data_IF_685986364273
#
_entry.id   IF_685986364273
#
_cell.length_a   1.000
_cell.length_b   1.000
_cell.length_c   1.000
_cell.angle_alpha   90.00
_cell.angle_beta   90.00
_cell.angle_gamma   90.00
#
_symmetry.space_group_name_H-M   'P 1'
#
loop_
_entity.id
_entity.type
_entity.pdbx_description
1 polymer ?
#
# COMPACT_ATOMS: atom_id res chain seq x y z
N UNK A 1 0.60 -15.27 6.77
CA UNK A 1 0.28 -15.49 4.68
C UNK A 1 0.97 -13.37 4.34
N UNK A 2 1.34 -13.67 3.40
CA UNK A 2 2.08 -12.58 2.73
C UNK A 2 1.00 -11.84 1.99
N UNK A 3 0.67 -10.62 2.00
CA UNK A 3 -0.43 -9.74 1.69
C UNK A 3 0.33 -8.29 0.86
N UNK A 4 -0.37 -8.13 -0.11
CA UNK A 4 0.29 -7.02 -0.87
C UNK A 4 -0.83 -5.63 -0.86
N UNK A 5 -0.56 -4.70 -0.74
CA UNK A 5 -1.25 -3.30 -0.86
C UNK A 5 -1.20 -2.17 -1.86
N UNK A 6 -1.35 -2.14 -2.79
CA UNK A 6 -1.22 -1.24 -4.06
C UNK A 6 -2.42 0.16 -4.04
N UNK A 7 -1.55 0.99 -3.69
CA UNK A 7 -2.13 2.55 -3.72
C UNK A 7 -1.74 2.93 -4.58
N UNK A 8 -2.71 4.12 -5.51
CA UNK A 8 -1.83 4.85 -6.68
C UNK A 8 -2.24 6.35 -6.46
N UNK A 9 -1.36 7.74 -6.88
CA UNK A 9 -1.57 8.83 -6.92
C UNK A 9 -1.23 9.51 -8.35
N UNK A 10 -1.63 10.52 -8.68
CA UNK A 10 -0.86 11.13 -9.90
C UNK A 10 0.61 11.59 -9.33
N UNK A 11 1.61 11.57 -10.64
CA UNK A 11 2.57 10.68 -10.46
C UNK A 11 3.47 12.39 -9.27
N UNK A 12 3.78 11.95 -8.42
CA UNK A 12 4.43 12.75 -7.27
C UNK A 12 6.01 12.71 -7.74
N UNK A 13 6.23 13.69 -7.32
CA UNK A 13 8.02 14.01 -6.97
C UNK A 13 8.49 13.38 -5.95
N UNK A 14 8.59 12.21 -5.54
CA UNK A 14 9.44 11.14 -4.28
C UNK A 14 10.66 12.10 -4.13
N UNK A 15 10.77 12.82 -2.59
CA UNK A 15 11.69 13.44 -1.62
C UNK A 15 12.68 12.47 -1.39
N UNK A 16 13.67 13.13 -1.28
CA UNK A 16 14.72 12.28 -0.29
C UNK A 16 14.68 12.15 1.15
N UNK A 17 14.32 10.98 2.06
CA UNK A 17 14.00 11.48 3.47
C UNK A 17 12.67 10.53 3.48
N UNK A 18 12.37 10.82 4.91
CA UNK A 18 11.13 10.21 5.77
C UNK A 18 9.88 10.04 4.50
N UNK A 19 9.45 8.76 4.05
CA UNK A 19 8.39 8.63 3.02
C UNK A 19 6.78 8.69 3.70
N UNK A 20 7.15 7.99 4.92
CA UNK A 20 5.76 7.94 5.83
C UNK A 20 4.95 8.96 5.91
N UNK A 21 5.34 10.14 6.36
CA UNK A 21 4.41 11.23 6.55
C UNK A 21 3.91 11.96 5.25
N UNK A 22 4.75 11.63 3.86
CA UNK A 22 4.32 12.17 2.83
C UNK A 22 2.87 11.47 2.61
N UNK A 23 3.11 9.87 2.48
CA UNK A 23 1.73 8.59 2.37
C UNK A 23 0.68 9.16 3.32
N UNK A 24 1.03 9.32 4.60
CA UNK A 24 -0.44 10.21 5.24
C UNK A 24 -0.79 10.87 4.87
N UNK A 25 -0.04 11.99 4.45
CA UNK A 25 -0.97 13.26 4.12
C UNK A 25 -1.35 13.11 2.53
N UNK A 26 -1.08 12.62 1.93
CA UNK A 26 -1.43 12.00 0.48
C UNK A 26 -2.51 11.03 0.78
N UNK A 27 -3.21 10.26 1.92
CA UNK A 27 -4.15 9.50 1.85
C UNK A 27 -5.57 10.47 2.69
N UNK A 28 -4.96 11.23 3.69
CA UNK A 28 -5.59 12.14 4.56
C UNK A 28 -5.83 13.32 3.46
N UNK A 29 -5.22 13.48 2.58
CA UNK A 29 -5.90 15.07 1.54
C UNK A 29 -6.86 14.15 0.29
N UNK A 30 -7.27 12.76 0.41
CA UNK A 30 -7.33 12.07 -0.56
C UNK A 30 -7.26 12.43 -1.89
N UNK A 31 -6.33 12.33 -2.07
CA UNK A 31 -5.24 12.11 -3.45
C UNK A 31 -4.64 10.77 -4.18
N UNK A 32 -5.18 9.42 -2.60
CA UNK A 32 -5.03 8.06 -3.22
C UNK A 32 -6.12 7.55 -3.37
N UNK A 33 -5.76 6.44 -4.56
CA UNK A 33 -6.88 5.35 -5.01
C UNK A 33 -6.27 3.84 -4.54
N UNK A 34 -7.21 3.11 -4.20
CA UNK A 34 -6.39 1.68 -3.59
C UNK A 34 -6.75 0.72 -5.05
N UNK A 35 -5.58 0.38 -5.65
CA UNK A 35 -5.95 0.00 -6.80
C UNK A 35 -5.76 -1.46 -6.47
N UNK A 36 -5.27 -2.53 -5.43
CA UNK A 36 -5.34 -3.70 -5.40
C UNK A 36 -5.30 -3.56 -3.44
N UNK A 37 -5.97 -4.87 -3.00
CA UNK A 37 -5.66 -5.04 -1.47
C UNK A 37 -6.03 -6.58 -1.55
N UNK A 38 -4.55 -7.57 -1.46
CA UNK A 38 -4.87 -8.91 -1.47
C UNK A 38 -4.05 -9.81 -1.25
N UNK A 39 -3.57 -11.19 -2.02
CA UNK A 39 -2.46 -11.90 -1.44
C UNK A 39 -1.47 -11.61 -2.57
N UNK A 40 -0.48 -11.93 -1.89
CA UNK A 40 0.87 -11.70 -2.88
C UNK A 40 0.71 -12.72 -3.86
N UNK A 41 0.65 -12.53 -5.27
CA UNK A 41 0.61 -13.72 -6.34
C UNK A 41 2.06 -13.79 -6.89
N UNK A 42 2.65 -15.00 -6.62
CA UNK A 42 3.98 -15.38 -7.27
C UNK A 42 4.15 -14.72 -8.67
N UNK A 43 3.45 -14.18 -9.59
CA UNK A 43 3.30 -14.50 -10.92
C UNK A 43 2.88 -13.16 -11.54
N UNK A 44 3.37 -12.43 -12.27
CA UNK A 44 2.84 -11.85 -13.08
C UNK A 44 3.51 -11.21 -14.70
N UNK A 45 3.26 -12.58 -15.02
CA UNK A 45 3.06 -12.29 -16.35
C UNK A 45 2.35 -11.20 -17.59
N UNK A 46 3.93 -10.27 -17.10
CA UNK A 46 3.62 -8.43 -17.62
C UNK A 46 3.28 -8.63 -19.40
N UNK A 47 2.01 -8.36 -19.73
CA UNK A 47 2.00 -7.75 -21.00
C UNK A 47 0.97 -6.71 -21.19
N UNK A 48 2.07 -5.57 -21.57
CA UNK A 48 1.76 -4.34 -21.05
C UNK A 48 1.60 -3.57 -23.17
N UNK A 49 0.72 -3.17 -23.02
CA UNK A 49 0.24 -2.42 -24.10
C UNK A 49 0.72 -0.75 -23.90
N UNK A 50 0.68 0.26 -25.33
CA UNK A 50 0.77 1.22 -25.36
C UNK A 50 0.14 2.27 -23.86
N UNK A 51 -1.00 2.33 -23.92
CA UNK A 51 -2.28 2.63 -23.46
C UNK A 51 -1.71 2.79 -21.79
N UNK A 52 -1.38 1.56 -21.68
CA UNK A 52 -0.97 0.96 -19.84
C UNK A 52 0.22 1.64 -19.70
N UNK A 53 1.33 1.56 -20.17
CA UNK A 53 2.81 1.85 -20.58
C UNK A 53 2.47 3.83 -19.81
N UNK A 54 1.61 4.42 -20.47
CA UNK A 54 1.43 5.82 -20.58
C UNK A 54 0.58 6.14 -19.00
N UNK A 55 -0.47 5.15 -18.57
CA UNK A 55 -1.22 5.31 -17.27
C UNK A 55 0.05 4.90 -16.46
N UNK A 56 0.89 4.00 -16.07
CA UNK A 56 1.98 3.87 -15.36
C UNK A 56 2.85 5.19 -15.76
N UNK A 57 3.28 5.49 -16.15
CA UNK A 57 4.23 7.08 -16.59
C UNK A 57 3.87 8.20 -15.84
N UNK A 58 2.31 7.61 -15.58
CA UNK A 58 1.48 9.33 -15.20
C UNK A 58 1.10 8.96 -13.18
N UNK A 59 1.63 7.83 -13.49
CA UNK A 59 0.82 7.89 -12.01
C UNK A 59 2.11 7.09 -11.08
N UNK A 60 2.41 7.27 -9.77
CA UNK A 60 2.94 7.15 -8.59
C UNK A 60 2.35 5.73 -7.89
N UNK A 61 3.13 4.84 -7.87
CA UNK A 61 2.61 3.59 -7.06
C UNK A 61 3.21 3.55 -5.73
N UNK A 62 2.32 3.17 -4.52
CA UNK A 62 2.69 3.21 -3.31
C UNK A 62 2.43 1.77 -2.59
N UNK A 63 3.30 0.64 -2.91
CA UNK A 63 3.32 -1.00 -2.93
C UNK A 63 3.77 -1.25 -1.43
N UNK A 64 2.64 -1.86 -0.83
CA UNK A 64 3.10 -2.18 0.53
C UNK A 64 2.86 -3.69 1.06
N UNK A 65 4.08 -4.45 1.17
CA UNK A 65 4.02 -5.82 1.82
C UNK A 65 3.96 -5.69 3.12
N UNK A 66 3.24 -6.49 3.51
CA UNK A 66 2.88 -7.12 5.11
C UNK A 66 2.28 -8.53 5.17
N UNK A 67 2.31 -9.07 6.71
CA UNK A 67 1.95 -10.72 7.26
C UNK A 67 0.75 -10.35 7.60
N UNK A 68 -0.12 -11.47 7.71
CA UNK A 68 -0.95 -11.23 8.14
C UNK A 68 -2.23 -12.55 8.26
N UNK A 69 -3.06 -13.26 9.23
CA UNK A 69 -3.84 -14.24 8.94
C UNK A 69 -4.79 -13.94 7.51
N UNK A 70 -5.57 -15.03 7.95
CA UNK A 70 -6.58 -14.98 6.48
C UNK A 70 -7.67 -13.40 6.53
N UNK A 71 -7.56 -12.19 5.58
CA UNK A 71 -8.22 -11.40 5.45
C UNK A 71 -9.30 -11.90 4.87
N UNK A 72 -10.89 -11.15 5.32
CA UNK A 72 -12.01 -11.07 4.41
C UNK A 72 -11.62 -9.98 3.22
N UNK A 73 -11.47 -9.89 2.29
CA UNK A 73 -11.21 -8.61 1.57
C UNK A 73 -12.56 -7.94 0.80
N UNK A 74 -13.75 -8.72 1.18
CA UNK A 74 -14.86 -7.99 0.81
C UNK A 74 -15.80 -7.55 1.72
N UNK A 75 -15.28 -7.50 2.95
CA UNK A 75 -15.33 -6.93 4.00
C UNK A 75 -15.51 -5.37 4.07
N UNK A 76 -14.43 -4.81 3.60
CA UNK A 76 -13.78 -3.45 3.03
C UNK A 76 -14.21 -3.07 2.40
N UNK A 77 -14.18 -1.35 2.95
CA UNK A 77 -14.16 -0.18 1.38
C UNK A 77 -12.89 0.28 1.47
N UNK A 78 -12.83 0.76 0.70
CA UNK A 78 -11.45 1.76 0.41
C UNK A 78 -11.05 2.54 1.39
N UNK A 79 -11.73 3.34 2.19
CA UNK A 79 -11.90 4.25 3.27
C UNK A 79 -11.39 3.10 4.53
N UNK A 80 -11.82 1.94 4.37
CA UNK A 80 -11.40 0.99 5.51
C UNK A 80 -9.84 0.21 4.80
N UNK A 81 -9.63 0.15 3.76
CA UNK A 81 -8.07 0.09 3.73
C UNK A 81 -7.13 0.73 3.74
N UNK A 82 -7.73 2.13 3.69
CA UNK A 82 -7.18 3.85 4.02
C UNK A 82 -6.65 4.35 5.14
N UNK A 83 -7.67 3.57 5.91
CA UNK A 83 -7.35 3.94 7.09
C UNK A 83 -6.52 2.89 7.73
N UNK A 84 -6.59 1.75 7.47
CA UNK A 84 -5.70 0.17 7.84
C UNK A 84 -4.13 0.68 7.80
N UNK A 85 -3.98 1.03 6.37
CA UNK A 85 -2.88 1.98 5.65
C UNK A 85 -2.15 3.03 6.96
N UNK A 86 -2.99 3.66 6.80
CA UNK A 86 -2.59 4.50 8.15
C UNK A 86 -1.98 3.87 9.43
N UNK A 87 -2.89 2.96 9.73
CA UNK A 87 -2.05 2.70 10.96
C UNK A 87 -1.15 1.32 10.73
N UNK A 88 -1.00 0.89 9.92
CA UNK A 88 0.23 -0.16 9.23
C UNK A 88 1.43 0.83 9.25
N UNK A 89 1.44 1.89 8.78
CA UNK A 89 2.62 3.34 8.48
C UNK A 89 2.82 3.66 9.69
N UNK A 90 2.00 3.86 10.91
CA UNK A 90 2.28 4.02 12.41
C UNK A 90 2.77 3.24 13.24
N UNK A 91 2.61 2.23 12.74
CA UNK A 91 3.62 1.22 13.85
C UNK A 91 4.69 0.91 13.71
N UNK A 92 5.35 0.96 15.17
CA UNK A 92 6.46 1.17 15.49
C UNK A 92 7.49 -0.20 15.27
N UNK A 93 7.50 -1.05 14.35
CA UNK A 93 8.43 -1.91 13.87
C UNK A 93 9.12 -0.98 12.84
N UNK A 94 10.73 -2.12 12.56
CA UNK A 94 11.35 -1.86 11.44
C UNK A 94 10.65 -1.82 10.30
N UNK A 95 10.52 -1.06 9.30
CA UNK A 95 10.29 -0.86 8.16
C UNK A 95 11.37 -0.75 6.52
N UNK A 96 11.58 -1.97 6.34
CA UNK A 96 12.23 -2.06 4.61
C UNK A 96 11.65 -0.82 3.40
N UNK A 97 12.20 0.35 3.18
CA UNK A 97 11.42 1.40 2.62
C UNK A 97 12.70 1.62 1.17
N UNK A 98 12.18 1.18 0.04
CA UNK A 98 13.04 1.78 -1.26
C UNK A 98 11.74 2.62 -2.19
N UNK A 99 12.58 3.30 -2.53
CA UNK A 99 11.80 4.42 -3.68
C UNK A 99 12.73 4.53 -4.42
N UNK A 100 12.30 4.67 -5.48
CA UNK A 100 12.52 5.36 -7.02
C UNK A 100 12.10 6.65 -7.44
N UNK A 101 12.28 6.83 -8.91
CA UNK A 101 11.92 8.33 -9.05
C UNK A 101 10.54 8.60 -8.69
N UNK A 102 9.23 7.63 -9.19
CA UNK A 102 8.23 7.83 -8.66
C UNK A 102 7.18 7.21 -7.91
N UNK A 103 7.63 6.00 -7.15
CA UNK A 103 7.16 4.30 -6.73
C UNK A 103 7.43 4.38 -5.29
N UNK A 104 7.15 4.16 -4.53
CA UNK A 104 7.59 3.61 -3.11
C UNK A 104 7.08 2.26 -2.94
N UNK A 105 7.96 1.59 -2.43
CA UNK A 105 8.01 0.30 -1.88
C UNK A 105 8.29 0.42 -0.42
N UNK A 106 7.42 -0.31 0.30
CA UNK A 106 7.61 -0.87 1.81
C UNK A 106 7.52 -2.41 2.34
N UNK A 107 8.26 -2.55 2.99
CA UNK A 107 7.84 -4.09 3.49
C UNK A 107 7.80 -4.22 5.13
N UNK A 108 6.43 -4.36 5.87
CA UNK A 108 6.56 -3.88 7.09
C UNK A 108 6.62 -5.78 7.78
N UNK A 109 7.35 -6.04 8.87
CA UNK A 109 7.53 -7.12 9.52
C UNK A 109 6.55 -6.79 10.64
N UNK A 110 5.43 -7.43 10.51
CA UNK A 110 4.38 -7.08 11.59
C UNK A 110 4.34 -8.54 12.26
N UNK A 111 3.95 -8.67 13.26
CA UNK A 111 3.57 -9.58 14.07
C UNK A 111 2.34 -10.11 13.33
N UNK A 112 1.90 -11.61 13.48
CA UNK A 112 -0.02 -11.50 12.72
C UNK A 112 -0.72 -11.28 14.43
N UNK A 113 -0.38 -11.51 14.96
CA UNK A 113 -1.33 -10.91 16.52
C UNK A 113 -1.91 -9.43 16.17
N UNK A 114 -0.91 -8.28 15.46
CA UNK A 114 -0.82 -7.35 15.69
C UNK A 114 -1.98 -6.79 14.57
N UNK A 115 -1.44 -7.40 13.08
CA UNK A 115 -1.56 -7.03 12.10
C UNK A 115 -3.22 -7.52 12.21
N UNK A 116 -3.93 -8.40 12.90
CA UNK A 116 -5.20 -8.82 13.06
C UNK A 116 -5.73 -8.13 14.24
N UNK A 117 -5.25 -7.43 14.77
CA UNK A 117 -6.00 -6.20 15.85
C UNK A 117 -5.90 -5.52 15.60
N UNK A 118 -5.37 -4.64 13.94
CA UNK A 118 -5.56 -3.63 13.45
C UNK A 118 -6.66 -3.89 12.01
N UNK A 119 -6.61 -5.12 11.73
CA UNK A 119 -7.99 -5.27 10.82
C UNK A 119 -8.96 -5.32 11.37
N UNK A 120 -9.23 -6.00 12.75
CA UNK A 120 -10.79 -5.79 13.26
C UNK A 120 -10.99 -4.40 13.84
N UNK A 121 -10.19 -3.75 14.17
CA UNK A 121 -10.62 -1.95 14.27
C UNK A 121 -10.84 -1.57 12.61
N UNK A 122 -10.81 -1.96 11.48
CA UNK A 122 -10.51 -0.82 10.47
C UNK A 122 -11.89 -1.55 9.75
N UNK A 123 -12.52 -2.82 10.10
CA UNK A 123 -13.18 -3.32 9.22
C UNK A 123 -14.87 -3.44 9.97
N UNK A 124 -15.35 -2.72 10.68
CA UNK A 124 -16.25 -2.19 11.35
C UNK A 124 -17.26 -1.17 10.63
#
# INVERSE_FOLDING_TARGET
>A
MQHVLILSTKRINIPEGDFIPLIISLIEEKEMEVDYFGIEINNTEDYFDEQMKLKINSTSFITIHFACDRIDYNSYTDKDVLNFTIDLLHYKEEKEIKADDKDIQIIIDISLKFCNELLQINGR
#
